data_IF_644739566901
#
_entry.id   IF_644739566901
#
_cell.length_a   1.000
_cell.length_b   1.000
_cell.length_c   1.000
_cell.angle_alpha   90.00
_cell.angle_beta   90.00
_cell.angle_gamma   90.00
#
_symmetry.space_group_name_H-M   'P 1'
#
loop_
_entity.id
_entity.type
_entity.pdbx_description
1 polymer ?
#
# COMPACT_ATOMS: atom_id res chain seq x y z
N UNK A 1 1.98 -7.34 20.04
CA UNK A 1 0.06 -7.41 19.38
C UNK A 1 0.45 -6.12 18.48
N UNK A 2 -0.56 -6.32 17.18
CA UNK A 2 -0.94 -5.39 16.06
C UNK A 2 -1.44 -4.22 16.54
N UNK A 3 -1.01 -2.73 15.95
CA UNK A 3 -1.79 -1.87 16.30
C UNK A 3 -3.29 -2.10 15.41
N UNK A 4 -4.06 -1.23 16.55
CA UNK A 4 -5.55 -1.02 16.10
C UNK A 4 -5.68 0.16 15.66
N UNK A 5 -6.35 0.49 15.28
CA UNK A 5 -7.77 1.70 15.11
C UNK A 5 -6.94 2.70 15.61
N UNK A 6 -7.95 2.58 17.49
CA UNK A 6 -7.52 3.45 18.29
C UNK A 6 -6.00 3.76 18.21
N UNK A 7 -5.02 3.20 17.76
CA UNK A 7 -4.09 3.21 18.61
C UNK A 7 -3.43 4.63 17.17
N UNK A 8 -4.06 4.54 16.08
CA UNK A 8 -3.67 5.54 15.04
C UNK A 8 -4.46 6.54 15.17
N UNK A 9 -5.58 6.81 15.88
CA UNK A 9 -6.31 7.57 16.14
C UNK A 9 -5.91 8.61 16.93
N UNK A 10 -5.58 7.99 17.83
CA UNK A 10 -4.78 8.59 19.41
C UNK A 10 -3.28 9.42 18.84
N UNK A 11 -2.84 8.77 18.00
CA UNK A 11 -1.99 10.03 17.59
C UNK A 11 -2.21 10.87 16.89
N UNK A 12 -3.25 11.19 16.42
CA UNK A 12 -3.27 12.55 15.65
C UNK A 12 -3.10 13.89 16.58
N UNK A 13 -2.02 14.40 16.13
CA UNK A 13 -1.59 16.03 16.72
C UNK A 13 -0.61 15.84 17.90
N UNK A 14 -0.17 14.33 18.29
CA UNK A 14 0.54 13.68 19.71
C UNK A 14 1.90 13.30 18.38
N UNK A 15 2.08 12.74 17.51
CA UNK A 15 3.36 11.79 17.05
C UNK A 15 2.37 11.72 15.34
N UNK A 16 3.40 11.69 14.25
CA UNK A 16 3.24 12.01 12.96
C UNK A 16 2.99 9.93 12.52
N UNK A 17 2.09 9.55 12.02
CA UNK A 17 1.55 8.77 11.73
C UNK A 17 2.23 8.29 10.56
N UNK A 18 2.94 6.75 10.61
CA UNK A 18 3.91 6.29 9.35
C UNK A 18 3.06 5.16 9.00
N UNK A 19 2.85 5.15 6.99
CA UNK A 19 2.50 4.12 6.27
C UNK A 19 3.12 4.01 5.30
N UNK A 20 3.55 2.72 5.09
CA UNK A 20 3.56 2.13 3.90
C UNK A 20 3.11 1.26 3.08
N UNK A 21 2.64 0.90 2.01
CA UNK A 21 2.41 0.18 0.88
C UNK A 21 2.67 -0.84 1.36
N UNK A 22 2.30 -2.42 1.13
CA UNK A 22 2.91 -3.58 1.29
C UNK A 22 2.27 -4.64 0.39
N UNK A 23 2.55 -5.53 -0.13
CA UNK A 23 2.11 -6.50 -0.85
C UNK A 23 2.34 -8.05 -1.00
N UNK A 24 3.60 -7.98 -0.44
CA UNK A 24 4.06 -9.48 -0.02
C UNK A 24 4.62 -9.72 1.10
N UNK A 25 4.86 -10.43 1.38
CA UNK A 25 4.81 -11.42 3.02
C UNK A 25 6.44 -11.07 3.77
N UNK A 26 7.59 -10.75 2.21
CA UNK A 26 9.02 -11.01 2.59
C UNK A 26 9.17 -9.15 2.98
N UNK A 27 8.81 -8.55 1.99
CA UNK A 27 8.85 -6.83 2.33
C UNK A 27 8.47 -6.36 3.29
N UNK A 28 6.95 -6.85 3.61
CA UNK A 28 6.42 -6.94 4.90
C UNK A 28 7.11 -6.87 5.99
N UNK A 29 7.69 -8.22 6.47
CA UNK A 29 8.71 -7.98 7.54
C UNK A 29 9.58 -7.12 7.92
N UNK A 30 9.88 -6.06 6.65
CA UNK A 30 10.67 -5.50 6.66
C UNK A 30 10.71 -3.69 6.85
N UNK A 31 9.46 -3.85 6.99
CA UNK A 31 8.57 -2.92 7.22
C UNK A 31 8.24 -2.53 8.84
N UNK A 32 8.43 -3.92 9.92
CA UNK A 32 7.76 -3.98 10.75
C UNK A 32 8.08 -2.64 11.65
N UNK A 33 8.58 -1.10 11.33
CA UNK A 33 8.55 -0.10 11.58
C UNK A 33 7.21 0.67 11.64
N UNK A 34 6.74 0.48 10.40
CA UNK A 34 5.44 1.33 9.96
C UNK A 34 4.18 1.11 10.91
N UNK A 35 3.51 1.96 11.44
CA UNK A 35 2.22 2.32 12.04
C UNK A 35 0.88 1.47 11.19
N UNK A 36 0.99 1.45 9.81
CA UNK A 36 -0.02 1.27 9.01
C UNK A 36 0.85 0.77 8.12
N UNK A 37 0.52 -0.61 7.32
CA UNK A 37 0.57 -1.45 6.07
C UNK A 37 -0.45 -1.00 5.07
N UNK A 38 -0.75 -0.79 4.21
CA UNK A 38 -1.31 -0.46 3.39
C UNK A 38 -1.39 -1.22 2.01
N UNK A 39 -2.23 -2.54 2.12
CA UNK A 39 -2.11 -2.97 0.16
C UNK A 39 -3.19 -2.12 -0.23
N UNK A 40 -2.72 -1.31 -1.07
CA UNK A 40 -3.21 -0.36 -2.14
C UNK A 40 -3.11 -1.08 -3.22
N UNK A 41 -4.42 -0.68 -4.10
CA UNK A 41 -4.50 -1.09 -5.48
C UNK A 41 -3.38 -0.39 -6.06
N UNK A 42 -2.35 0.01 -6.01
CA UNK A 42 -1.15 0.41 -6.89
C UNK A 42 -0.62 -0.96 -6.68
N UNK A 43 -0.56 -2.02 -6.41
CA UNK A 43 0.19 -3.10 -6.32
C UNK A 43 0.21 -3.28 -8.21
N UNK A 44 -1.34 -3.07 -9.05
CA UNK A 44 -1.62 -3.46 -9.84
C UNK A 44 -0.71 -3.02 -10.87
N UNK A 45 0.21 -1.87 -10.43
CA UNK A 45 1.26 -1.01 -11.05
C UNK A 45 2.42 -1.88 -11.01
N UNK A 46 2.92 -1.66 -9.59
CA UNK A 46 3.88 -1.91 -9.24
C UNK A 46 4.68 -3.73 -9.08
N UNK A 47 3.17 -4.33 -8.89
CA UNK A 47 3.89 -5.62 -8.44
C UNK A 47 3.29 -6.45 -9.89
N UNK A 48 1.88 -5.90 -10.68
CA UNK A 48 1.37 -7.20 -11.49
C UNK A 48 1.96 -6.07 -12.76
N UNK A 49 2.42 -4.66 -13.10
CA UNK A 49 2.39 -4.82 -14.15
C UNK A 49 1.87 -3.65 -14.90
N UNK A 50 0.27 -3.63 -14.51
CA UNK A 50 -0.88 -3.03 -15.25
C UNK A 50 -0.64 -1.13 -15.53
N UNK A 51 -1.17 -1.48 -16.50
CA UNK A 51 -1.19 0.77 -16.93
C UNK A 51 -1.62 1.34 -15.76
N UNK A 52 -2.97 0.77 -15.37
CA UNK A 52 -3.54 1.32 -14.23
C UNK A 52 -4.09 0.83 -13.34
N UNK A 53 -4.21 1.29 -12.08
CA UNK A 53 -5.23 0.33 -10.66
C UNK A 53 -6.56 0.21 -11.39
N UNK A 54 -6.75 0.33 -12.38
CA UNK A 54 -8.39 0.56 -13.04
C UNK A 54 -8.65 -0.97 -13.19
N UNK A 55 -7.50 -1.38 -13.70
CA UNK A 55 -7.69 -3.40 -13.89
C UNK A 55 -7.42 -4.35 -12.87
N UNK A 56 -7.03 -3.87 -11.36
CA UNK A 56 -6.85 -4.51 -10.22
C UNK A 56 -8.17 -5.00 -9.95
N UNK A 57 -8.49 -6.37 -9.42
CA UNK A 57 -9.64 -7.42 -9.19
C UNK A 57 -9.42 -7.21 -7.39
N UNK A 58 -10.97 -7.94 -6.90
CA UNK A 58 -11.00 -7.77 -5.85
C UNK A 58 -10.04 -9.38 -5.80
N UNK A 59 -9.63 -10.37 -6.28
CA UNK A 59 -9.10 -11.35 -6.16
C UNK A 59 -7.31 -10.93 -6.09
N UNK A 60 -7.38 -9.75 -6.85
CA UNK A 60 -5.69 -9.16 -6.72
C UNK A 60 -5.63 -8.45 -5.03
N UNK A 61 -6.46 -8.27 -4.73
CA UNK A 61 -6.41 -7.42 -3.15
C UNK A 61 -6.55 -8.91 -2.14
N UNK A 62 -6.79 -9.12 -2.63
CA UNK A 62 -7.34 -10.90 -1.59
C UNK A 62 -6.38 -11.36 -1.61
N UNK A 63 -5.48 -11.27 -2.44
CA UNK A 63 -3.98 -12.67 -2.29
C UNK A 63 -2.95 -11.55 -1.78
N UNK A 64 -2.73 -10.55 -2.22
CA UNK A 64 -1.69 -9.56 -1.32
C UNK A 64 -2.49 -9.29 0.08
N UNK A 65 -3.24 -9.36 0.65
CA UNK A 65 -3.58 -8.99 1.71
C UNK A 65 -3.18 -10.59 2.70
N UNK A 66 -3.34 -11.35 1.82
CA UNK A 66 -3.42 -12.60 2.77
C UNK A 66 -1.92 -12.62 2.90
N UNK A 67 -0.94 -12.35 1.73
CA UNK A 67 0.50 -12.16 2.25
C UNK A 67 1.02 -11.20 2.77
N UNK A 68 0.73 -10.18 2.83
CA UNK A 68 0.97 -9.64 4.14
C UNK A 68 0.38 -9.81 5.59
N UNK A 69 -0.96 -10.22 5.64
CA UNK A 69 -1.02 -10.58 6.79
C UNK A 69 -0.34 -11.91 7.41
N UNK A 70 0.07 -13.18 6.42
CA UNK A 70 1.18 -14.12 6.71
C UNK A 70 2.41 -13.73 7.47
N UNK A 71 2.77 -11.77 6.91
CA UNK A 71 4.17 -11.33 7.59
C UNK A 71 4.18 -11.49 9.10
N UNK A 72 2.99 -11.61 9.55
CA UNK A 72 2.87 -11.68 11.11
C UNK A 72 3.62 -9.64 11.30
N UNK A 73 3.08 -8.84 10.79
CA UNK A 73 3.43 -7.62 11.13
C UNK A 73 2.43 -7.04 12.39
N UNK A 74 3.25 -6.26 13.36
CA UNK A 74 2.59 -5.93 14.50
C UNK A 74 2.32 -4.31 13.77
N UNK A 75 2.38 -3.93 12.34
CA UNK A 75 1.39 -2.63 11.98
C UNK A 75 -0.21 -3.23 11.91
N UNK A 76 -0.94 -1.95 11.95
CA UNK A 76 -2.53 -1.93 11.40
C UNK A 76 -2.55 -1.91 9.56
N UNK A 77 -3.70 -3.76 9.20
CA UNK A 77 -3.37 -3.47 7.72
C UNK A 77 -4.65 -3.30 7.36
N UNK A 78 -4.50 -1.69 6.66
CA UNK A 78 -5.20 -1.63 5.36
C UNK A 78 -5.30 -2.04 4.40
N UNK A 79 -6.60 -2.46 3.43
CA UNK A 79 -6.84 -2.83 2.56
C UNK A 79 -7.49 -1.92 1.55
N UNK A 80 -7.31 -1.72 0.30
CA UNK A 80 -8.00 -1.30 -0.95
C UNK A 80 -9.44 -2.02 -1.36
N UNK A 81 -10.69 -1.54 -0.99
CA UNK A 81 -11.15 -1.57 -2.30
C UNK A 81 -10.99 -1.43 -3.37
N UNK A 82 -10.87 -2.17 -4.40
CA UNK A 82 -10.67 -1.55 -5.78
C UNK A 82 -11.76 -1.12 -6.57
N UNK A 83 -11.45 -0.22 -7.32
CA UNK A 83 -12.59 0.07 -8.70
C UNK A 83 -14.19 -0.84 -8.94
N UNK A 84 -14.95 -0.55 -9.08
CA UNK A 84 -16.35 -1.47 -8.90
C UNK A 84 -16.57 -2.30 -7.88
N UNK A 85 -15.42 -2.23 -6.43
CA UNK A 85 -15.99 -2.89 -5.73
C UNK A 85 -16.72 -2.66 -4.55
N UNK A 86 -17.39 -1.82 -4.57
CA UNK A 86 -18.21 -0.69 -3.82
C UNK A 86 -19.57 0.06 -4.61
N UNK A 87 -19.97 -0.37 -5.74
CA UNK A 87 -21.35 0.43 -6.13
C UNK A 87 -22.26 1.01 -5.42
N UNK A 88 -22.95 -0.17 -4.18
CA UNK A 88 -23.57 0.10 -3.41
C UNK A 88 -23.56 -0.82 -2.34
N UNK A 89 -24.11 -0.07 -1.11
CA UNK A 89 -24.01 -0.71 0.14
C UNK A 89 -23.50 -2.58 0.21
N UNK A 90 -24.48 -3.23 -0.07
CA UNK A 90 -24.60 -4.73 -0.10
C UNK A 90 -23.25 -5.29 -0.36
N UNK A 91 -22.65 -4.61 -1.49
CA UNK A 91 -21.45 -5.22 -2.10
C UNK A 91 -19.99 -4.48 -1.73
N UNK A 92 -20.59 -3.45 -0.84
CA UNK A 92 -19.14 -2.88 -0.05
C UNK A 92 -19.02 -3.52 0.79
N UNK A 93 -20.33 -3.66 1.42
CA UNK A 93 -19.95 -4.74 2.91
C UNK A 93 -19.60 -6.23 2.40
N UNK A 94 -20.24 -6.85 1.98
CA UNK A 94 -19.54 -8.11 1.38
C UNK A 94 -18.20 -7.95 0.50
N UNK A 95 -17.51 -7.60 -0.17
CA UNK A 95 -16.55 -7.49 -0.32
C UNK A 95 -15.27 -6.99 1.04
N UNK A 96 -15.53 -5.90 1.11
CA UNK A 96 -15.15 -5.74 3.25
C UNK A 96 -14.95 -6.79 3.58
N UNK A 97 -15.87 -7.44 3.95
CA UNK A 97 -15.87 -8.93 4.71
C UNK A 97 -14.78 -9.64 4.10
N UNK A 98 -14.72 -10.56 2.61
CA UNK A 98 -13.70 -10.87 2.19
C UNK A 98 -12.13 -10.23 2.37
N UNK A 99 -11.86 -9.15 2.53
CA UNK A 99 -10.28 -8.50 2.49
C UNK A 99 -10.20 -8.65 4.05
N UNK A 100 -11.43 -8.65 5.54
CA UNK A 100 -10.69 -8.92 6.45
C UNK A 100 -10.81 -10.68 6.80
N UNK A 101 -11.34 -11.59 6.03
CA UNK A 101 -11.21 -12.87 6.16
C UNK A 101 -9.81 -13.04 5.68
N UNK A 102 -9.28 -12.02 4.61
CA UNK A 102 -8.00 -12.43 4.32
C UNK A 102 -6.47 -11.59 4.50
N UNK A 103 -7.53 -10.81 5.92
CA UNK A 103 -7.09 -10.94 6.92
C UNK A 103 -6.28 -8.99 7.18
N UNK A 104 -7.15 -8.26 6.54
CA UNK A 104 -7.22 -7.00 6.52
C UNK A 104 -7.69 -6.61 8.11
N UNK A 105 -7.36 -5.51 8.70
CA UNK A 105 -7.97 -4.83 10.11
C UNK A 105 -8.75 -3.51 9.88
N UNK A 106 -9.04 -3.00 8.17
CA UNK A 106 -9.46 -2.16 7.94
C UNK A 106 -9.68 -2.21 6.48
N UNK A 107 -10.18 -0.98 5.90
CA UNK A 107 -10.83 -1.07 4.82
C UNK A 107 -10.54 0.36 4.16
N UNK A 108 -9.39 1.05 2.67
CA UNK A 108 -9.67 2.10 2.27
C UNK A 108 -10.67 2.28 1.13
N UNK A 109 -11.62 3.23 1.05
CA UNK A 109 -12.23 3.36 -0.48
C UNK A 109 -12.37 5.29 -0.95
N UNK A 110 -12.33 5.28 -1.98
CA UNK A 110 -12.13 6.65 -2.85
C UNK A 110 -13.61 7.09 -2.71
N UNK A 111 -13.58 8.26 -2.39
CA UNK A 111 -14.96 8.89 -2.60
C UNK A 111 -15.08 10.42 -1.75
N UNK A 112 -15.98 11.19 -1.99
CA UNK A 112 -16.63 12.26 -0.83
C UNK A 112 -17.68 12.10 -0.67
N UNK A 113 -18.40 12.95 -0.85
CA UNK A 113 -20.16 12.87 -0.38
C UNK A 113 -21.04 11.28 -1.05
N UNK A 114 -20.21 10.93 -2.69
CA UNK A 114 -21.18 10.39 -3.50
C UNK A 114 -20.80 8.57 -2.34
N UNK A 115 -19.84 8.44 -1.50
CA UNK A 115 -19.82 7.20 -1.26
C UNK A 115 -19.63 7.72 0.37
N UNK A 116 -20.67 8.46 0.61
CA UNK A 116 -20.28 8.51 2.22
C UNK A 116 -21.73 7.51 2.88
N UNK A 117 -22.63 7.34 2.10
CA UNK A 117 -23.93 6.35 2.72
C UNK A 117 -22.70 4.76 2.36
N UNK A 118 -22.16 4.30 1.64
CA UNK A 118 -21.33 3.24 1.67
C UNK A 118 -20.35 3.21 3.12
N UNK A 119 -19.72 4.00 3.36
CA UNK A 119 -18.43 4.15 4.25
C UNK A 119 -19.69 3.66 5.51
N UNK A 120 -20.50 4.42 5.68
CA UNK A 120 -21.29 4.54 6.53
C UNK A 120 -21.91 3.10 6.83
N UNK A 121 -22.48 2.62 5.91
CA UNK A 121 -22.93 0.66 5.92
C UNK A 121 -22.09 -0.23 6.56
N UNK A 122 -20.76 -0.10 5.66
CA UNK A 122 -19.59 -0.61 6.07
C UNK A 122 -18.70 -0.68 7.33
N UNK A 123 -18.84 0.60 7.82
CA UNK A 123 -18.98 0.82 9.33
C UNK A 123 -19.77 0.54 10.22
N UNK A 124 -20.38 0.24 10.18
CA UNK A 124 -22.09 -0.21 10.67
C UNK A 124 -21.61 -1.72 10.63
N UNK A 125 -21.09 -2.10 9.64
CA UNK A 125 -21.30 -3.46 9.81
C UNK A 125 -19.95 -3.99 11.14
N UNK A 126 -19.38 -3.09 11.49
CA UNK A 126 -18.50 -3.48 12.00
C UNK A 126 -17.08 -3.57 11.69
N UNK A 127 -16.82 -2.88 10.71
CA UNK A 127 -15.36 -2.54 9.67
C UNK A 127 -15.14 -1.34 9.77
N UNK A 128 -13.69 -0.97 10.11
CA UNK A 128 -13.44 0.26 10.12
C UNK A 128 -12.81 0.36 8.77
N UNK A 129 -13.34 2.11 8.46
CA UNK A 129 -12.76 2.83 6.67
C UNK A 129 -11.91 3.78 7.15
N UNK A 130 -11.16 3.36 6.07
CA UNK A 130 -10.15 4.42 5.78
C UNK A 130 -10.86 5.52 4.59
N UNK A 131 -10.81 7.15 4.34
CA UNK A 131 -11.84 7.49 3.33
C UNK A 131 -10.47 7.49 2.38
N UNK A 132 -10.07 8.19 1.34
CA UNK A 132 -9.88 8.57 0.55
C UNK A 132 -9.79 10.12 -0.34
N UNK A 133 -9.45 11.26 -0.41
CA UNK A 133 -10.01 12.58 -0.71
C UNK A 133 -8.65 12.97 -1.59
N UNK A 134 -8.99 13.92 -2.73
CA UNK A 134 -7.74 14.56 -3.23
C UNK A 134 -8.13 13.62 -4.92
N UNK A 135 -6.54 13.49 -5.40
CA UNK A 135 -6.92 12.80 -6.48
C UNK A 135 -6.86 11.27 -6.14
N UNK A 136 -7.69 10.61 -7.03
CA UNK A 136 -8.76 9.66 -6.93
C UNK A 136 -8.18 8.73 -7.80
N UNK A 137 -7.29 7.63 -7.95
CA UNK A 137 -6.72 7.14 -8.87
C UNK A 137 -7.49 6.06 -9.54
N UNK A 138 -8.39 5.40 -9.13
CA UNK A 138 -9.68 4.57 -9.82
C UNK A 138 -10.63 5.57 -10.69
N UNK A 139 -10.87 6.59 -10.26
CA UNK A 139 -11.65 6.98 -11.64
C UNK A 139 -10.72 8.23 -12.35
N UNK A 140 -9.74 9.00 -12.21
CA UNK A 140 -9.08 9.82 -12.72
C UNK A 140 -8.69 9.31 -13.93
N UNK A 141 -8.34 10.28 -15.15
CA UNK A 141 -7.86 10.08 -16.34
C UNK A 141 -6.78 10.52 -16.59
N UNK A 142 -6.27 11.92 -15.75
CA UNK A 142 -4.97 12.43 -15.36
C UNK A 142 -4.79 12.74 -13.95
N UNK A 143 -3.40 12.13 -13.35
CA UNK A 143 -2.97 12.66 -12.60
C UNK A 143 -2.39 13.98 -12.20
N UNK A 144 -3.22 14.92 -11.13
CA UNK A 144 -2.83 16.49 -10.85
C UNK A 144 -2.98 16.91 -9.86
N UNK A 145 -2.54 17.93 -9.43
CA UNK A 145 -2.93 18.48 -8.01
C UNK A 145 -4.35 19.31 -8.17
N UNK A 146 -4.91 18.41 -7.00
CA UNK A 146 -6.30 18.94 -6.52
C UNK A 146 -5.84 20.37 -5.63
N UNK A 147 -7.56 20.85 -5.81
CA UNK A 147 -7.86 22.00 -4.83
C UNK A 147 -7.05 23.30 -5.20
N UNK A 148 -6.56 23.42 -6.50
CA UNK A 148 -6.07 24.91 -6.95
C UNK A 148 -6.87 26.15 -6.80
N UNK A 149 -8.56 26.00 -6.83
CA UNK A 149 -8.88 26.85 -6.75
C UNK A 149 -9.98 26.79 -5.26
N UNK A 150 -10.35 27.63 -5.44
CA UNK A 150 -11.12 28.25 -3.93
C UNK A 150 -12.78 27.44 -3.95
N UNK A 151 -13.31 26.97 -5.17
CA UNK A 151 -14.45 26.30 -5.57
C UNK A 151 -13.96 24.76 -5.00
N UNK A 152 -13.33 24.34 -5.51
CA UNK A 152 -12.55 22.88 -5.33
C UNK A 152 -12.10 22.99 -3.77
N UNK A 153 -11.76 23.48 -3.19
CA UNK A 153 -10.73 23.62 -2.01
C UNK A 153 -11.94 23.53 -1.09
N UNK A 154 -13.00 24.47 -1.40
CA UNK A 154 -14.50 24.60 -0.66
C UNK A 154 -15.02 22.95 -0.65
N UNK A 155 -15.04 22.42 -1.98
CA UNK A 155 -15.46 20.89 -2.02
C UNK A 155 -14.87 20.16 -1.06
N UNK A 156 -13.39 20.21 -1.62
CA UNK A 156 -12.76 19.13 -0.30
C UNK A 156 -13.04 19.07 0.94
N UNK A 157 -13.18 20.15 1.47
CA UNK A 157 -13.19 20.10 2.64
C UNK A 157 -14.88 20.06 3.13
N UNK A 158 -15.63 20.01 2.56
CA UNK A 158 -17.12 19.56 2.44
C UNK A 158 -17.20 18.26 2.56
N UNK A 159 -16.27 17.70 1.81
CA UNK A 159 -16.05 16.08 1.68
C UNK A 159 -15.17 15.67 2.59
N UNK A 160 -14.20 16.02 2.85
CA UNK A 160 -13.79 15.75 4.43
C UNK A 160 -14.67 15.52 5.65
N UNK A 161 -15.46 16.25 6.10
CA UNK A 161 -16.53 16.72 6.54
C UNK A 161 -17.42 15.67 7.11
N UNK A 162 -18.02 15.30 5.62
CA UNK A 162 -18.81 14.35 5.56
C UNK A 162 -18.38 13.08 5.38
N UNK A 163 -17.25 12.78 5.16
CA UNK A 163 -16.63 11.10 5.77
C UNK A 163 -16.21 11.09 6.84
N UNK A 164 -15.76 12.26 7.50
CA UNK A 164 -15.86 11.89 9.21
C UNK A 164 -17.10 11.78 9.89
N UNK A 165 -18.20 12.35 9.69
CA UNK A 165 -19.81 12.04 9.96
C UNK A 165 -19.75 10.65 9.45
N UNK A 166 -19.54 10.25 7.93
CA UNK A 166 -20.18 8.99 7.69
C UNK A 166 -19.37 7.80 8.56
N UNK A 167 -18.19 8.28 9.63
CA UNK A 167 -17.72 7.57 10.61
C UNK A 167 -16.32 6.68 10.12
N UNK A 168 -15.43 7.47 9.02
CA UNK A 168 -14.22 7.01 8.76
C UNK A 168 -13.17 6.97 9.89
N UNK A 169 -12.09 6.44 10.33
CA UNK A 169 -10.94 6.74 11.12
C UNK A 169 -9.98 7.82 11.00
N UNK A 170 -9.47 7.50 9.54
CA UNK A 170 -8.99 7.98 8.97
C UNK A 170 -9.22 9.02 7.63
N UNK A 171 -8.48 10.02 7.00
CA UNK A 171 -8.71 10.16 5.72
C UNK A 171 -7.26 10.51 4.75
N UNK A 172 -6.73 10.05 3.93
CA UNK A 172 -5.96 9.97 2.94
C UNK A 172 -6.56 11.36 1.91
N UNK A 173 -5.21 11.96 2.01
CA UNK A 173 -5.18 13.04 1.28
C UNK A 173 -4.25 13.29 0.06
N UNK A 174 -4.80 12.77 -1.22
CA UNK A 174 -3.33 12.71 -2.39
C UNK A 174 -3.37 13.93 -3.22
N UNK A 175 -2.49 14.59 -3.36
CA UNK A 175 -1.95 15.14 -4.27
C UNK A 175 -2.87 16.66 -4.15
N UNK A 176 -2.86 16.62 -2.86
CA UNK A 176 -3.39 18.16 -2.58
C UNK A 176 -2.79 19.44 -2.09
N UNK A 177 -3.52 20.69 -2.63
CA UNK A 177 -2.01 21.41 -2.41
C UNK A 177 -2.41 21.67 -0.63
N UNK A 178 -0.68 22.19 -0.40
CA UNK A 178 -1.07 22.31 0.96
C UNK A 178 -1.44 22.79 1.79
N UNK A 179 -1.66 24.50 1.35
CA UNK A 179 -2.70 25.18 1.86
C UNK A 179 -3.84 24.88 2.44
N UNK A 180 -4.64 24.00 1.36
CA UNK A 180 -5.89 23.22 1.87
C UNK A 180 -6.09 21.96 2.35
N UNK A 181 -4.35 21.32 2.13
CA UNK A 181 -4.40 20.46 3.59
C UNK A 181 -3.94 20.80 4.79
N UNK A 182 -4.01 21.72 4.89
CA UNK A 182 -3.47 22.31 6.42
C UNK A 182 -4.89 22.68 6.84
N UNK A 183 -5.61 23.57 5.57
CA UNK A 183 -7.28 23.82 6.43
C UNK A 183 -8.14 22.06 6.58
N UNK A 184 -7.76 22.03 6.21
CA UNK A 184 -8.50 20.46 6.16
C UNK A 184 -7.85 19.74 7.31
N UNK A 185 -7.03 19.37 7.48
CA UNK A 185 -6.43 18.53 9.04
C UNK A 185 -6.52 18.97 10.44
N UNK A 186 -6.76 20.60 10.04
CA UNK A 186 -7.53 20.97 11.28
C UNK A 186 -8.50 21.10 11.19
N UNK A 187 -9.46 20.99 10.55
CA UNK A 187 -10.71 21.01 10.49
C UNK A 187 -12.06 19.73 10.98
N UNK A 188 -11.29 18.43 10.88
CA UNK A 188 -11.16 17.02 10.80
C UNK A 188 -10.66 16.59 12.13
N UNK A 189 -11.54 16.08 12.91
CA UNK A 189 -11.23 15.45 14.45
C UNK A 189 -10.24 14.19 14.27
N UNK A 190 -10.60 13.48 12.72
CA UNK A 190 -9.84 12.21 12.61
C UNK A 190 -8.41 11.88 11.58
N UNK A 191 -7.59 11.54 12.04
CA UNK A 191 -6.06 11.77 11.63
C UNK A 191 -5.72 11.71 9.89
N UNK A 192 -5.70 12.45 9.54
CA UNK A 192 -5.45 13.08 7.88
C UNK A 192 -3.68 12.37 7.49
N UNK A 193 -4.00 11.55 6.38
CA UNK A 193 -2.59 10.76 6.01
C UNK A 193 -1.79 11.40 5.03
N UNK A 194 -1.43 12.17 4.19
CA UNK A 194 -0.47 13.08 3.26
C UNK A 194 0.16 11.70 1.91
N UNK A 195 0.12 11.87 0.91
CA UNK A 195 0.49 11.63 -0.11
C UNK A 195 0.89 13.06 -1.84
N UNK A 196 1.73 13.53 -1.41
CA UNK A 196 1.95 14.59 -2.32
C UNK A 196 1.19 15.96 -2.03
N UNK A 197 0.95 16.10 -0.85
CA UNK A 197 -0.47 16.76 -0.03
C UNK A 197 0.23 17.36 0.84
N UNK A 198 1.93 17.97 1.17
CA UNK A 198 2.67 18.67 2.28
C UNK A 198 2.70 17.83 3.78
N UNK A 199 3.12 18.06 4.63
CA UNK A 199 4.18 18.14 6.10
C UNK A 199 2.85 17.94 7.07
N UNK A 200 1.41 18.75 6.35
CA UNK A 200 0.55 19.46 7.45
C UNK A 200 -0.28 18.33 8.12
N UNK A 201 -0.17 17.61 6.81
CA UNK A 201 -0.86 15.93 7.89
C UNK A 201 -0.46 15.37 8.55
N UNK A 202 -1.59 14.66 9.78
CA UNK A 202 -1.02 14.01 10.83
C UNK A 202 -0.11 12.66 10.53
N UNK A 203 -0.11 12.27 9.00
CA UNK A 203 0.70 11.25 9.22
C UNK A 203 1.34 11.06 7.23
N UNK A 204 1.87 10.74 7.03
CA UNK A 204 2.34 10.61 5.46
C UNK A 204 1.97 8.97 5.17
N UNK A 205 1.81 8.81 3.73
CA UNK A 205 2.26 7.07 2.71
C UNK A 205 2.90 7.32 1.98
N UNK A 206 3.52 6.23 1.21
CA UNK A 206 4.42 6.04 0.49
C UNK A 206 4.25 4.89 -0.46
N UNK A 207 3.92 4.82 -1.94
CA UNK A 207 4.25 3.28 -2.20
C UNK A 207 5.66 2.86 -2.40
N UNK A 208 6.25 2.10 -1.35
CA UNK A 208 7.23 1.17 -1.26
C UNK A 208 7.91 1.23 -2.29
N UNK A 209 8.11 0.98 -3.40
CA UNK A 209 8.54 0.75 -4.89
C UNK A 209 9.21 1.92 -4.82
N UNK A 210 8.25 2.70 -4.92
CA UNK A 210 8.79 4.28 -5.25
C UNK A 210 9.84 4.95 -4.29
N UNK A 211 9.57 4.63 -2.95
CA UNK A 211 10.67 5.10 -2.01
C UNK A 211 11.92 4.37 -2.00
N UNK A 212 12.08 2.87 -2.41
CA UNK A 212 12.66 1.98 -2.70
C UNK A 212 13.90 2.75 -3.38
N UNK A 213 13.19 3.56 -4.56
CA UNK A 213 13.76 3.50 -6.12
C UNK A 213 13.20 2.05 -7.02
N UNK A 214 12.43 1.13 -6.67
CA UNK A 214 12.48 0.06 -7.52
C UNK A 214 11.97 0.32 -8.82
N UNK A 215 10.34 0.82 -9.05
CA UNK A 215 9.61 1.62 -9.98
C UNK A 215 10.41 2.55 -10.61
N UNK A 216 10.28 1.95 -11.50
CA UNK A 216 11.10 3.41 -12.68
C UNK A 216 10.11 3.88 -13.63
N UNK A 217 8.76 3.10 -13.85
CA UNK A 217 7.92 3.86 -14.94
C UNK A 217 7.26 5.21 -15.22
N UNK A 218 7.16 4.99 -13.56
CA UNK A 218 6.62 6.51 -13.16
C UNK A 218 7.45 6.83 -11.96
N UNK A 219 7.92 8.41 -11.79
CA UNK A 219 8.64 8.79 -10.85
C UNK A 219 7.90 10.14 -10.48
N UNK A 220 7.01 9.91 -9.39
CA UNK A 220 6.19 11.24 -8.73
C UNK A 220 7.11 12.06 -8.45
N UNK A 221 7.14 13.41 -8.32
CA UNK A 221 8.06 14.30 -7.86
C UNK A 221 7.81 14.32 -6.57
N UNK A 222 6.71 13.71 -5.65
CA UNK A 222 6.52 14.04 -4.33
C UNK A 222 7.04 12.87 -3.31
N UNK A 223 7.54 11.71 -4.13
CA UNK A 223 8.12 10.64 -3.43
C UNK A 223 9.54 11.19 -3.25
N UNK A 224 10.18 11.30 -2.21
CA UNK A 224 11.42 10.90 -1.79
C UNK A 224 12.05 9.43 -2.08
N UNK A 225 13.08 9.10 -2.86
CA UNK A 225 13.92 8.04 -3.01
C UNK A 225 14.87 7.55 -1.49
N UNK A 226 14.70 6.91 -0.99
CA UNK A 226 15.58 6.50 0.19
C UNK A 226 16.81 5.38 -0.21
N UNK A 227 16.64 4.54 -1.47
CA UNK A 227 17.49 4.01 -2.17
C UNK A 227 17.47 3.91 -3.64
N UNK A 228 18.12 3.89 -4.23
CA UNK A 228 18.11 3.30 -5.77
C UNK A 228 18.23 1.76 -6.47
N UNK A 229 17.23 0.91 -5.56
CA UNK A 229 17.23 -0.50 -5.66
C UNK A 229 16.88 -0.97 -7.19
N UNK A 230 16.68 -0.44 -7.81
CA UNK A 230 16.82 -0.92 -9.50
C UNK A 230 17.97 -0.91 -9.65
N UNK A 231 18.89 -0.27 -9.60
CA UNK A 231 20.48 -0.32 -10.01
C UNK A 231 20.86 -1.52 -9.81
N UNK A 232 20.89 -1.31 -8.25
CA UNK A 232 21.58 -2.51 -6.99
C UNK A 232 20.66 -3.88 -7.59
N UNK A 233 19.66 -4.34 -8.11
CA UNK A 233 19.45 -5.02 -8.64
C UNK A 233 19.66 -5.45 -9.88
N UNK A 234 19.76 -4.85 -10.81
CA UNK A 234 20.25 -5.01 -12.55
C UNK A 234 22.23 -4.97 -12.55
N UNK A 235 23.16 -4.80 -11.39
CA UNK A 235 24.32 -5.18 -11.40
C UNK A 235 24.27 -6.24 -10.17
N UNK A 236 23.56 -6.44 -9.31
CA UNK A 236 23.78 -7.95 -8.68
C UNK A 236 23.25 -9.41 -9.71
N UNK A 237 22.47 -9.16 -10.66
CA UNK A 237 22.11 -9.35 -11.45
C UNK A 237 22.86 -9.84 -12.64
N UNK A 238 23.52 -8.72 -12.97
CA UNK A 238 24.35 -8.90 -14.03
C UNK A 238 26.04 -9.75 -13.51
N UNK A 239 26.02 -9.38 -12.38
CA UNK A 239 27.27 -10.23 -11.53
C UNK A 239 27.32 -11.66 -11.66
N UNK A 240 25.60 -11.73 -11.05
CA UNK A 240 25.21 -13.39 -10.93
C UNK A 240 25.61 -13.80 -12.55
N UNK A 241 25.28 -13.45 -13.65
CA UNK A 241 25.26 -13.68 -15.11
C UNK A 241 26.64 -13.96 -15.65
N UNK A 242 27.58 -13.15 -14.96
CA UNK A 242 29.11 -13.29 -15.52
C UNK A 242 29.67 -14.49 -14.44
N UNK A 243 29.40 -14.56 -13.36
CA UNK A 243 29.98 -15.67 -12.76
C UNK A 243 29.16 -17.04 -13.10
N UNK A 244 27.67 -17.15 -13.51
CA UNK A 244 27.54 -18.07 -14.01
C UNK A 244 28.07 -18.38 -15.46
N UNK A 245 28.56 -17.32 -16.81
CA UNK A 245 28.81 -17.71 -17.81
C UNK A 245 30.64 -18.28 -17.40
N UNK A 246 31.08 -17.50 -16.63
CA UNK A 246 32.83 -17.74 -16.47
C UNK A 246 33.23 -18.62 -15.48
N UNK A 247 32.68 -19.61 -15.10
CA UNK A 247 32.13 -20.88 -14.18
C UNK A 247 32.03 -20.72 -12.70
N UNK A 248 32.64 -19.36 -12.09
CA UNK A 248 32.99 -18.91 -11.40
C UNK A 248 31.99 -19.11 -9.97
N UNK A 249 30.64 -19.03 -10.67
CA UNK A 249 29.51 -20.00 -9.21
C UNK A 249 28.38 -21.02 -10.33
N UNK A 250 28.84 -22.31 -9.22
CA UNK A 250 28.83 -22.08 -7.98
C UNK A 250 30.23 -22.19 -7.47
N UNK A 251 30.37 -21.70 -6.71
CA UNK A 251 32.27 -21.93 -5.51
C UNK A 251 32.13 -22.87 -4.96
N UNK A 252 33.27 -23.75 -4.40
CA UNK A 252 32.50 -24.82 -3.75
C UNK A 252 32.16 -25.23 -2.58
N UNK A 253 31.82 -24.16 -1.73
CA UNK A 253 31.09 -23.75 -0.50
C UNK A 253 29.76 -23.84 -1.19
N UNK A 254 29.34 -23.96 -2.25
CA UNK A 254 27.90 -23.97 -3.05
C UNK A 254 27.72 -24.98 -3.09
N UNK A 255 28.42 -25.48 -2.87
CA UNK A 255 28.62 -27.18 -3.98
C UNK A 255 27.99 -28.42 -2.68
N UNK A 256 27.62 -29.61 -3.37
CA UNK A 256 27.16 -30.67 -2.24
C UNK A 256 28.02 -31.79 -3.19
N UNK A 257 28.64 -32.72 -2.02
CA UNK A 257 29.12 -34.19 -3.14
C UNK A 257 28.80 -35.44 -2.36
N UNK A 258 28.98 -35.75 -2.96
CA UNK A 258 28.36 -37.52 -2.66
C UNK A 258 29.56 -37.61 -1.51
N UNK A 259 29.17 -39.01 -0.45
CA UNK A 259 30.19 -39.63 0.04
C UNK A 259 31.13 -40.53 -0.95
N UNK A 260 32.47 -40.46 -0.33
CA UNK A 260 33.38 -40.88 -1.66
C UNK A 260 32.80 -42.47 -1.73
N UNK A 261 32.17 -43.54 -0.83
CA UNK A 261 32.27 -44.73 -1.20
C UNK A 261 31.04 -44.90 -1.85
N UNK A 262 30.00 -44.33 -2.07
CA UNK A 262 28.99 -44.30 -2.77
C UNK A 262 29.40 -43.35 -4.21
N UNK A 263 30.38 -42.48 -3.93
CA UNK A 263 30.87 -42.70 -5.22
C UNK A 263 31.39 -43.40 -6.39
N UNK A 264 32.11 -44.25 -5.75
CA UNK A 264 32.91 -45.24 -5.81
C UNK A 264 32.25 -46.86 -6.54
N UNK A 265 31.20 -47.03 -5.29
CA UNK A 265 30.11 -47.79 -6.44
C UNK A 265 29.32 -47.91 -7.55
N UNK A 266 28.93 -45.70 -7.62
CA UNK A 266 28.27 -45.63 -8.82
C UNK A 266 29.25 -45.36 -10.11
N UNK A 267 30.46 -45.26 -9.75
CA UNK A 267 31.02 -45.47 -10.66
C UNK A 267 31.53 -46.68 -11.24
N UNK A 268 31.78 -47.76 -10.62
CA UNK A 268 31.79 -49.05 -11.26
C UNK A 268 30.80 -49.61 -11.66
N UNK A 269 29.42 -48.94 -11.19
CA UNK A 269 28.14 -49.93 -11.96
C UNK A 269 27.31 -49.01 -13.39
N UNK A 270 28.64 -48.03 -13.30
CA UNK A 270 27.74 -47.16 -14.86
C UNK A 270 29.01 -47.27 -15.91
N UNK A 271 29.53 -48.64 -15.62
CA UNK A 271 30.83 -49.15 -16.89
C UNK A 271 30.52 -50.28 -16.99
#
# INVERSE_FOLDING_TARGET
>A
MSKTVNDIMQMKSKEKITVLTGYDSTMTTLCDKADVILVGDSAGMVMLGYDSTKDVTMDDMVRFTTAVKNAKTNSLIVTDLPINSYENEDLAIANSKRLVLAGAHAVKLEGGKEVADIIKAVKDSGIPVMGHLGLLPQTAEKYSVQAKKSEDAIGLIKDAKILEKSGVFSIVLEMVTSDVTKIVTKNVTVPTIGIGSGKDCDGQVLVIHDMLGMFEKIKPKFAKRYLNLSEEIRNAVSSYVKDVKEERFPEQEHTFSMEKDELEKLEKDNV
#
